data_IF_695741651772
#
_entry.id   IF_695741651772
#
_cell.length_a   1.000
_cell.length_b   1.000
_cell.length_c   1.000
_cell.angle_alpha   90.00
_cell.angle_beta   90.00
_cell.angle_gamma   90.00
#
_symmetry.space_group_name_H-M   'P 1'
#
loop_
_entity.id
_entity.type
_entity.pdbx_description
1 polymer ?
#
# COMPACT_ATOMS: atom_id res chain seq x y z
N UNK A 1 8.59 22.65 -17.68
CA UNK A 1 9.44 22.14 -18.78
C UNK A 1 8.99 20.81 -19.05
N UNK A 2 9.00 20.89 -20.56
CA UNK A 2 7.94 19.77 -21.37
C UNK A 2 8.28 17.97 -21.36
N UNK A 3 7.48 18.55 -20.70
CA UNK A 3 7.82 16.71 -20.35
C UNK A 3 6.63 16.14 -21.07
N UNK A 4 6.59 16.49 -22.38
CA UNK A 4 5.72 15.46 -23.53
C UNK A 4 6.31 14.42 -23.63
N UNK A 5 5.98 13.05 -23.90
CA UNK A 5 6.35 12.04 -24.65
C UNK A 5 7.24 12.05 -26.01
N UNK A 6 8.35 11.14 -26.40
CA UNK A 6 9.13 11.45 -27.47
C UNK A 6 8.40 11.06 -28.52
N UNK A 7 8.72 12.15 -29.47
CA UNK A 7 8.23 11.96 -30.99
C UNK A 7 8.75 11.31 -31.78
N UNK A 8 7.51 11.08 -32.84
CA UNK A 8 8.81 10.01 -33.57
C UNK A 8 10.27 10.68 -34.17
N UNK A 9 10.43 11.85 -34.43
CA UNK A 9 11.49 12.99 -34.47
C UNK A 9 12.33 12.98 -34.03
N UNK A 10 11.99 13.03 -32.42
CA UNK A 10 13.04 12.53 -31.64
C UNK A 10 13.16 11.43 -31.66
N UNK A 11 12.61 9.76 -31.76
CA UNK A 11 13.34 8.51 -32.42
C UNK A 11 14.11 8.76 -33.15
N UNK A 12 14.53 9.58 -34.22
CA UNK A 12 15.40 9.49 -35.27
C UNK A 12 16.00 10.08 -34.85
N UNK A 13 16.29 11.00 -34.11
CA UNK A 13 17.62 11.82 -33.70
C UNK A 13 18.59 11.24 -32.74
N UNK A 14 17.94 10.29 -32.11
CA UNK A 14 18.08 9.09 -31.46
C UNK A 14 18.92 8.56 -31.97
N UNK A 15 18.18 7.37 -32.94
CA UNK A 15 18.90 6.56 -33.46
C UNK A 15 20.19 7.29 -34.65
N UNK A 16 20.24 8.17 -34.71
CA UNK A 16 21.22 9.12 -35.80
C UNK A 16 22.28 9.58 -34.90
N UNK A 17 21.78 9.62 -33.21
CA UNK A 17 23.43 9.82 -32.47
C UNK A 17 23.76 8.48 -31.98
N UNK A 18 22.97 7.54 -32.23
CA UNK A 18 23.82 6.47 -31.34
C UNK A 18 24.77 5.59 -32.41
N UNK A 19 24.26 5.78 -33.95
CA UNK A 19 24.72 5.33 -35.38
C UNK A 19 26.23 6.08 -35.19
N UNK A 20 26.07 7.57 -35.21
CA UNK A 20 26.72 8.27 -34.93
C UNK A 20 27.87 8.08 -33.64
N UNK A 21 27.74 7.00 -32.74
CA UNK A 21 28.54 6.73 -31.90
C UNK A 21 28.87 7.85 -30.49
N UNK A 22 27.57 8.68 -30.77
CA UNK A 22 28.02 9.45 -29.72
C UNK A 22 27.07 9.21 -28.29
N UNK A 23 27.76 9.82 -27.33
CA UNK A 23 27.03 9.67 -25.91
C UNK A 23 25.41 9.86 -25.60
N UNK A 24 25.13 9.25 -24.71
CA UNK A 24 23.72 9.53 -24.05
C UNK A 24 23.18 10.87 -23.45
N UNK A 25 24.50 11.58 -22.82
CA UNK A 25 24.36 13.42 -22.74
C UNK A 25 24.09 14.38 -23.72
N UNK A 26 25.03 14.04 -24.36
CA UNK A 26 25.15 14.69 -26.04
C UNK A 26 24.21 14.35 -26.81
N UNK A 27 23.03 13.09 -26.95
CA UNK A 27 22.11 12.71 -27.72
C UNK A 27 21.17 13.92 -26.37
N UNK A 28 20.99 13.70 -25.67
CA UNK A 28 20.06 13.84 -25.04
C UNK A 28 20.14 15.55 -24.69
N UNK A 29 21.28 16.14 -25.21
CA UNK A 29 21.29 17.96 -24.89
C UNK A 29 20.97 18.57 -26.69
N UNK A 30 21.45 17.76 -27.50
CA UNK A 30 20.76 18.16 -28.68
C UNK A 30 19.22 18.15 -28.91
N UNK A 31 18.30 16.81 -27.97
CA UNK A 31 16.98 16.99 -27.82
C UNK A 31 16.55 17.91 -26.67
N UNK A 32 17.33 18.55 -25.97
CA UNK A 32 16.48 19.33 -24.79
C UNK A 32 15.92 18.53 -23.94
N UNK A 33 15.99 17.29 -23.84
CA UNK A 33 15.67 16.32 -22.82
C UNK A 33 16.77 15.11 -21.75
N UNK A 34 16.17 15.11 -20.68
CA UNK A 34 16.64 14.70 -19.69
C UNK A 34 17.76 13.60 -20.29
N UNK A 35 18.58 13.38 -20.12
CA UNK A 35 19.60 12.30 -20.03
C UNK A 35 18.92 10.72 -19.47
N UNK A 36 18.15 10.81 -18.31
CA UNK A 36 17.85 9.46 -17.85
C UNK A 36 16.11 8.98 -18.60
N UNK A 37 15.90 10.08 -19.21
CA UNK A 37 14.60 9.75 -21.05
C UNK A 37 15.51 9.01 -21.37
N UNK A 38 16.29 9.92 -22.46
CA UNK A 38 17.11 8.93 -23.40
C UNK A 38 17.97 7.55 -23.27
N UNK A 39 18.55 7.53 -21.87
CA UNK A 39 19.18 6.33 -21.26
C UNK A 39 17.48 5.27 -21.46
N UNK A 40 16.74 5.75 -20.80
CA UNK A 40 15.36 4.70 -20.30
C UNK A 40 14.97 4.57 -21.52
N UNK A 41 14.87 5.06 -22.21
CA UNK A 41 14.47 4.92 -23.93
C UNK A 41 15.14 3.88 -24.78
N UNK A 42 16.13 4.13 -24.63
CA UNK A 42 17.04 3.22 -25.25
C UNK A 42 17.72 1.58 -25.05
N UNK A 43 17.19 2.24 -23.89
CA UNK A 43 16.95 0.52 -23.09
C UNK A 43 16.29 -0.54 -22.82
N UNK A 44 14.64 0.46 -23.14
CA UNK A 44 14.05 0.16 -23.65
C UNK A 44 13.32 -0.85 -25.06
N UNK A 45 14.03 -0.02 -26.06
CA UNK A 45 13.46 -0.49 -27.07
C UNK A 45 14.96 -1.06 -27.80
N UNK A 46 15.69 -2.05 -27.10
CA UNK A 46 16.44 -2.67 -27.48
C UNK A 46 18.08 -2.73 -27.29
N UNK A 47 18.52 -1.22 -26.75
CA UNK A 47 19.85 -0.82 -25.98
C UNK A 47 20.34 -0.15 -27.03
N UNK A 48 21.64 0.06 -26.78
CA UNK A 48 22.12 1.24 -27.71
C UNK A 48 22.41 0.95 -29.34
N UNK A 49 23.02 -0.62 -29.51
CA UNK A 49 23.01 -1.65 -30.52
C UNK A 49 22.45 -2.33 -31.29
N UNK A 50 21.05 -1.65 -30.55
CA UNK A 50 19.90 -2.68 -31.21
C UNK A 50 19.09 -1.85 -31.54
N UNK A 51 18.80 -0.51 -31.09
CA UNK A 51 17.84 0.98 -31.20
C UNK A 51 17.16 1.20 -32.41
N UNK A 52 15.92 1.20 -32.91
CA UNK A 52 15.35 1.43 -34.14
C UNK A 52 14.48 2.55 -33.79
N UNK A 53 14.28 3.59 -34.77
CA UNK A 53 13.41 4.96 -34.17
C UNK A 53 11.82 4.25 -34.50
N UNK A 54 11.81 3.31 -35.90
CA UNK A 54 10.21 2.94 -36.10
C UNK A 54 10.05 2.01 -35.11
N UNK A 55 11.09 1.03 -34.90
CA UNK A 55 10.15 0.31 -33.71
C UNK A 55 9.95 0.89 -32.29
N UNK A 56 10.79 2.15 -32.04
CA UNK A 56 10.04 2.53 -30.52
C UNK A 56 8.87 3.53 -31.02
N UNK A 57 8.63 4.12 -31.94
CA UNK A 57 7.71 4.46 -32.36
C UNK A 57 6.45 3.70 -32.30
N UNK A 58 6.47 2.63 -33.06
CA UNK A 58 5.61 1.30 -32.97
C UNK A 58 5.48 0.87 -31.64
N UNK A 59 6.58 0.67 -30.74
CA UNK A 59 5.80 0.33 -29.33
C UNK A 59 6.00 1.79 -28.59
N UNK A 60 5.84 3.05 -28.18
CA UNK A 60 4.79 4.05 -28.22
C UNK A 60 3.28 4.02 -28.50
N UNK A 61 3.10 4.26 -30.06
CA UNK A 61 1.53 4.07 -30.57
C UNK A 61 0.92 2.77 -29.95
N UNK A 62 1.97 1.63 -29.65
CA UNK A 62 1.42 0.59 -29.28
C UNK A 62 0.99 0.21 -27.89
N UNK A 63 1.55 0.74 -26.62
CA UNK A 63 1.41 1.37 -25.28
C UNK A 63 0.25 2.07 -25.52
N UNK A 64 0.67 3.66 -26.41
CA UNK A 64 -0.87 4.48 -26.72
C UNK A 64 -2.33 3.80 -27.21
N UNK A 65 -2.10 2.86 -27.99
CA UNK A 65 -3.39 2.25 -28.34
C UNK A 65 -3.66 1.16 -27.61
N UNK A 66 -2.91 0.40 -26.86
CA UNK A 66 -2.71 -0.10 -25.65
C UNK A 66 -3.74 1.29 -24.38
N UNK A 67 -4.93 1.43 -24.48
CA UNK A 67 -5.16 2.00 -23.40
C UNK A 67 -5.16 0.71 -22.05
N UNK A 68 -4.54 1.14 -21.06
CA UNK A 68 -4.70 -0.03 -20.32
C UNK A 68 -5.70 -0.60 -20.26
N UNK A 69 -6.04 -2.00 -20.41
CA UNK A 69 -7.25 -3.19 -20.71
C UNK A 69 -7.42 -3.18 -18.99
N UNK A 70 -8.67 -2.54 -18.70
CA UNK A 70 -9.22 -2.61 -17.44
C UNK A 70 -8.81 -3.88 -16.92
N UNK A 71 -7.89 -3.81 -16.00
CA UNK A 71 -7.72 -4.93 -15.38
C UNK A 71 -8.39 -6.28 -15.48
N UNK A 72 -8.08 -7.28 -16.26
CA UNK A 72 -8.46 -8.45 -17.23
C UNK A 72 -9.51 -8.59 -15.26
N UNK A 73 -11.11 -8.84 -15.04
CA UNK A 73 -12.00 -8.93 -14.50
C UNK A 73 -10.94 -10.33 -13.80
N UNK A 74 -10.22 -10.47 -12.84
CA UNK A 74 -10.42 -11.69 -12.18
C UNK A 74 -11.53 -12.12 -12.08
N UNK A 75 -12.11 -13.18 -12.44
CA UNK A 75 -13.13 -13.75 -12.78
C UNK A 75 -13.58 -12.91 -12.01
N UNK A 76 -15.05 -12.55 -12.26
CA UNK A 76 -15.36 -11.35 -11.07
C UNK A 76 -15.52 -12.71 -9.63
N UNK A 77 -14.92 -12.12 -8.93
CA UNK A 77 -14.73 -13.15 -7.78
C UNK A 77 -16.16 -13.41 -7.42
N UNK A 78 -16.63 -14.63 -8.02
CA UNK A 78 -18.08 -15.39 -7.80
C UNK A 78 -17.39 -15.95 -6.38
N UNK A 79 -17.74 -14.96 -5.10
CA UNK A 79 -17.74 -15.60 -3.66
C UNK A 79 -18.14 -16.47 -3.81
N UNK A 80 -17.88 -17.70 -3.84
CA UNK A 80 -18.04 -18.97 -4.10
C UNK A 80 -19.36 -19.74 -3.38
N UNK A 81 -19.65 -19.02 -2.70
CA UNK A 81 -20.72 -19.39 -1.56
C UNK A 81 -22.37 -18.90 -2.09
N UNK A 82 -22.21 -18.50 -2.98
CA UNK A 82 -23.53 -17.76 -3.09
C UNK A 82 -24.26 -17.28 -2.91
N UNK A 83 -23.86 -15.93 -2.31
CA UNK A 83 -24.39 -15.22 -1.01
C UNK A 83 -24.95 -13.96 -1.81
N UNK A 84 -26.52 -13.59 -1.37
CA UNK A 84 -27.11 -12.43 -1.96
C UNK A 84 -25.48 -11.28 -2.02
N UNK A 85 -25.25 -10.77 -2.95
CA UNK A 85 -24.07 -9.38 -3.11
C UNK A 85 -24.80 -8.28 -2.33
N UNK A 86 -26.23 -7.95 -2.72
CA UNK A 86 -27.13 -7.26 -1.58
C UNK A 86 -26.73 -7.21 -0.30
N UNK A 87 -27.22 -8.16 0.59
CA UNK A 87 -27.06 -8.53 2.33
C UNK A 87 -25.16 -8.50 2.32
N UNK A 88 -24.10 -8.42 1.31
CA UNK A 88 -22.77 -8.39 1.59
C UNK A 88 -22.29 -7.16 1.82
N UNK A 89 -22.90 -6.11 0.81
CA UNK A 89 -23.10 -4.81 0.53
C UNK A 89 -23.67 -3.86 1.71
N UNK A 90 -24.57 -4.40 2.42
CA UNK A 90 -24.91 -3.70 3.89
C UNK A 90 -24.68 -4.26 4.86
N UNK A 91 -24.40 -5.63 4.99
CA UNK A 91 -23.23 -5.71 6.08
C UNK A 91 -21.64 -5.41 6.21
N UNK A 92 -21.13 -5.01 4.92
CA UNK A 92 -19.94 -4.07 5.10
C UNK A 92 -20.29 -2.68 5.34
N UNK A 93 -21.50 -1.95 4.96
CA UNK A 93 -21.41 -0.51 4.98
C UNK A 93 -22.07 -0.59 6.79
N UNK A 94 -22.48 -1.66 7.25
CA UNK A 94 -22.57 -1.80 9.15
C UNK A 94 -21.57 -1.54 9.70
N UNK A 95 -20.39 -2.60 9.34
CA UNK A 95 -19.42 -2.56 9.77
C UNK A 95 -18.37 -1.58 9.36
N UNK A 96 -18.24 -0.89 8.83
CA UNK A 96 -17.73 0.76 8.01
C UNK A 96 -17.70 1.82 9.10
N UNK A 97 -19.48 1.42 9.20
CA UNK A 97 -20.15 2.40 10.39
C UNK A 97 -19.86 1.97 11.76
N UNK A 98 -19.24 0.87 11.97
CA UNK A 98 -19.40 0.46 13.53
C UNK A 98 -17.43 1.29 13.54
N UNK A 99 -16.89 1.32 12.62
CA UNK A 99 -15.16 1.78 12.82
C UNK A 99 -14.93 3.35 12.81
N UNK A 100 -16.47 4.05 12.53
CA UNK A 100 -15.65 5.12 12.31
C UNK A 100 -15.06 6.18 13.40
N UNK A 101 -15.20 5.71 14.87
CA UNK A 101 -14.19 6.69 15.58
C UNK A 101 -13.31 6.21 15.86
N UNK A 102 -12.31 5.60 14.91
CA UNK A 102 -10.87 5.86 14.88
C UNK A 102 -10.15 5.17 13.57
N UNK A 103 -10.99 4.94 12.81
CA UNK A 103 -10.38 4.72 11.37
C UNK A 103 -10.39 5.77 10.57
N UNK A 104 -9.73 5.87 9.26
CA UNK A 104 -9.94 6.45 8.15
C UNK A 104 -10.53 5.70 7.42
N UNK A 105 -11.82 6.35 6.91
CA UNK A 105 -12.84 5.72 6.05
C UNK A 105 -12.61 4.83 5.20
N UNK A 106 -12.05 5.12 4.64
CA UNK A 106 -11.19 4.23 3.72
C UNK A 106 -10.31 3.36 3.45
N UNK A 107 -9.27 3.20 4.92
CA UNK A 107 -8.88 1.95 5.46
C UNK A 107 -9.77 0.90 6.19
N UNK A 108 -10.94 1.02 6.66
CA UNK A 108 -11.70 0.22 7.34
C UNK A 108 -12.68 -0.25 6.06
N UNK A 109 -13.13 0.29 5.00
CA UNK A 109 -13.39 -0.17 3.29
C UNK A 109 -12.10 -1.16 3.05
N UNK A 110 -11.15 -0.64 2.89
CA UNK A 110 -10.35 -2.37 2.55
C UNK A 110 -9.92 -2.80 3.26
N UNK A 111 -9.80 -3.05 4.82
CA UNK A 111 -9.83 -4.35 5.76
C UNK A 111 -10.63 -5.08 5.78
N UNK A 112 -12.34 -3.95 5.21
CA UNK A 112 -13.69 -5.11 5.48
C UNK A 112 -13.65 -5.95 4.10
N UNK A 113 -12.92 -5.80 2.61
CA UNK A 113 -13.61 -6.05 1.40
C UNK A 113 -12.44 -7.24 1.37
N UNK A 114 -11.11 -7.23 2.40
CA UNK A 114 -9.91 -8.13 2.28
C UNK A 114 -10.91 -9.29 3.45
N UNK A 115 -11.67 -8.82 4.70
CA UNK A 115 -12.18 -9.95 5.74
C UNK A 115 -13.92 -10.45 5.15
N UNK A 116 -13.88 -9.85 4.12
CA UNK A 116 -15.35 -10.67 3.17
C UNK A 116 -15.29 -11.52 1.82
N UNK A 117 -13.79 -11.50 1.25
CA UNK A 117 -13.35 -12.11 0.57
C UNK A 117 -13.26 -13.13 0.89
N UNK A 118 -13.64 -14.41 -0.12
CA UNK A 118 -13.13 -15.61 0.30
C UNK A 118 -11.40 -16.42 0.29
N UNK A 119 -10.88 -15.40 -0.34
CA UNK A 119 -9.50 -15.71 -0.81
C UNK A 119 -8.73 -15.02 0.38
N UNK A 120 -9.10 -14.22 1.21
CA UNK A 120 -8.38 -13.03 2.03
C UNK A 120 -7.53 -12.45 1.48
N UNK A 121 -7.10 -12.13 -0.02
CA UNK A 121 -6.24 -11.99 -0.59
C UNK A 121 -6.95 -10.78 -1.90
N UNK A 122 -6.51 -9.45 -2.05
CA UNK A 122 -6.55 -9.10 -3.34
C UNK A 122 -5.54 -8.20 -3.73
N UNK A 123 -5.67 -7.89 -5.07
CA UNK A 123 -4.85 -6.97 -5.58
C UNK A 123 -5.36 -5.29 -5.65
N UNK A 124 -4.41 -4.78 -5.72
CA UNK A 124 -5.14 -2.90 -5.96
C UNK A 124 -6.30 -2.74 -7.13
N UNK A 125 -6.08 -3.63 -8.64
CA UNK A 125 -7.07 -3.42 -9.15
C UNK A 125 -8.15 -3.99 -9.02
N UNK A 126 -8.32 -4.88 -7.86
CA UNK A 126 -9.75 -5.75 -7.41
C UNK A 126 -10.23 -4.68 -6.32
N UNK A 127 -9.37 -3.99 -5.47
CA UNK A 127 -10.18 -3.08 -5.02
C UNK A 127 -10.43 -2.11 -5.13
N UNK A 128 -9.61 -1.68 -6.53
CA UNK A 128 -10.16 -0.18 -7.45
C UNK A 128 -11.68 -0.99 -7.79
N UNK A 129 -12.18 -2.07 -8.29
CA UNK A 129 -13.11 -2.11 -9.56
C UNK A 129 -14.27 -2.19 -7.87
N UNK A 130 -13.74 -3.01 -6.48
CA UNK A 130 -14.82 -3.06 -6.28
C UNK A 130 -15.04 -2.25 -5.01
N UNK A 131 -14.60 -1.44 -4.70
CA UNK A 131 -14.56 0.18 -4.24
C UNK A 131 -15.20 1.33 -4.72
N UNK A 132 -14.73 0.85 -6.41
CA UNK A 132 -14.91 2.52 -7.53
C UNK A 132 -14.20 3.18 -6.75
N UNK A 133 -13.04 2.90 -6.06
CA UNK A 133 -12.54 4.59 -6.19
C UNK A 133 -11.20 4.29 -6.50
N UNK A 134 -10.24 5.55 -6.64
CA UNK A 134 -8.69 5.96 -7.08
C UNK A 134 -8.07 4.81 -6.92
N UNK A 135 -6.64 4.00 -7.80
CA UNK A 135 -5.74 4.12 -7.27
C UNK A 135 -4.76 4.01 -6.27
N UNK A 136 -4.50 5.55 -5.77
CA UNK A 136 -4.10 6.63 -5.21
C UNK A 136 -4.68 6.42 -3.22
N UNK A 137 -6.09 6.61 -3.66
CA UNK A 137 -6.65 6.31 -2.59
C UNK A 137 -6.46 4.53 -1.63
N UNK A 138 -6.94 3.74 -3.04
CA UNK A 138 -6.29 2.55 -2.51
C UNK A 138 -4.82 2.52 -1.63
N UNK A 139 -3.73 3.47 -2.55
CA UNK A 139 -2.64 2.79 -1.69
C UNK A 139 -2.34 3.79 -0.42
N UNK A 140 -3.08 4.86 -0.52
CA UNK A 140 -3.33 5.48 0.91
C UNK A 140 -4.26 5.20 2.08
N UNK A 141 -4.90 3.76 2.20
CA UNK A 141 -5.27 3.62 2.49
C UNK A 141 -4.98 2.15 3.04
N UNK A 142 -4.39 1.62 1.98
CA UNK A 142 -3.29 0.42 2.47
C UNK A 142 -2.11 0.53 3.40
N UNK A 143 -1.34 1.89 2.78
CA UNK A 143 -0.16 2.40 3.75
C UNK A 143 -0.44 2.54 5.05
N UNK A 144 -1.98 3.10 5.42
CA UNK A 144 -2.28 3.51 6.90
C UNK A 144 -2.86 1.93 7.68
N UNK A 145 -3.45 0.72 6.60
CA UNK A 145 -3.31 -0.80 7.44
C UNK A 145 -1.96 -1.17 7.33
N UNK A 146 -1.07 -1.15 6.78
CA UNK A 146 0.30 -1.64 6.71
C UNK A 146 1.34 -1.06 7.97
N UNK A 147 0.63 0.06 8.27
CA UNK A 147 1.31 0.74 9.86
C UNK A 147 0.99 0.35 10.63
N UNK A 148 -0.32 -0.21 10.69
CA UNK A 148 -0.98 -0.89 11.89
C UNK A 148 -0.93 -2.67 11.75
N UNK A 149 0.37 -2.90 10.63
CA UNK A 149 0.23 -4.43 10.76
C UNK A 149 -0.84 -5.38 10.25
N UNK A 150 -1.67 -4.55 9.68
CA UNK A 150 -3.38 -5.15 9.20
C UNK A 150 -3.30 -6.19 8.03
N UNK A 151 -2.40 -5.66 6.93
CA UNK A 151 -1.91 -6.21 6.17
C UNK A 151 -0.63 -6.28 5.16
N UNK A 152 -0.72 -7.53 4.86
CA UNK A 152 0.74 -8.00 4.37
C UNK A 152 0.66 -7.50 3.09
N UNK A 153 1.77 -7.37 2.39
CA UNK A 153 2.14 -7.22 1.16
C UNK A 153 2.91 -8.02 0.66
N UNK A 154 2.74 -8.77 -0.25
CA UNK A 154 3.19 -9.53 -1.37
C UNK A 154 3.46 -9.12 -2.48
N UNK A 155 4.41 -9.53 -3.53
CA UNK A 155 4.52 -9.63 -4.74
C UNK A 155 4.68 -10.67 -5.70
N UNK A 156 3.94 -10.86 -6.42
CA UNK A 156 3.40 -11.29 -7.52
C UNK A 156 4.12 -11.41 -8.84
N UNK A 157 4.82 -11.70 -9.12
CA UNK A 157 5.18 -11.39 -10.83
C UNK A 157 4.85 -9.85 -11.21
N UNK A 158 5.14 -8.70 -10.36
CA UNK A 158 4.91 -7.47 -10.31
C UNK A 158 3.72 -6.91 -10.07
N UNK A 159 2.98 -7.20 -9.68
CA UNK A 159 1.82 -7.55 -8.75
C UNK A 159 1.40 -7.48 -7.14
N UNK A 160 1.57 -6.05 -6.81
CA UNK A 160 1.19 -5.57 -5.22
C UNK A 160 -0.07 -6.95 -5.08
N UNK A 161 -0.39 -7.54 -4.02
CA UNK A 161 -1.26 -8.52 -3.22
C UNK A 161 -1.00 -8.07 -2.39
N UNK A 162 -2.61 -7.86 -1.59
CA UNK A 162 -2.64 -7.64 0.21
C UNK A 162 -3.42 -8.65 0.81
N UNK A 163 -3.27 -9.48 1.63
CA UNK A 163 -3.40 -10.31 2.39
C UNK A 163 -3.51 -9.74 3.94
N UNK A 164 -5.16 -10.40 4.50
CA UNK A 164 -4.54 -10.59 6.23
C UNK A 164 -4.43 -12.11 6.95
N UNK A 165 -3.16 -11.99 7.39
CA UNK A 165 -3.07 -13.03 8.00
C UNK A 165 -3.97 -13.55 9.24
N UNK A 166 -3.57 -15.06 9.47
CA UNK A 166 -4.54 -15.01 10.67
C UNK A 166 -3.65 -14.53 12.33
N UNK A 167 -2.40 -14.25 11.65
CA UNK A 167 -1.99 -13.52 13.03
C UNK A 167 -2.36 -11.92 13.24
N UNK A 168 -2.44 -11.58 12.05
CA UNK A 168 -2.46 -9.92 11.54
C UNK A 168 -3.43 -9.29 13.22
N UNK A 169 -4.44 -9.76 14.07
CA UNK A 169 -5.08 -9.18 14.94
C UNK A 169 -4.03 -8.74 16.17
N UNK A 170 -3.30 -10.42 16.04
CA UNK A 170 -2.17 -10.22 17.06
C UNK A 170 -1.17 -9.01 16.91
N UNK A 171 -0.36 -9.45 15.75
CA UNK A 171 0.51 -7.70 14.88
C UNK A 171 -0.32 -6.16 15.51
N UNK A 172 -1.48 -6.70 14.86
CA UNK A 172 -2.10 -4.87 14.89
C UNK A 172 -2.12 -5.21 16.89
N UNK A 173 -2.55 -5.63 17.44
CA UNK A 173 -2.49 -5.08 19.12
C UNK A 173 -1.30 -5.28 19.46
N UNK A 174 -0.46 -5.60 19.65
CA UNK A 174 1.03 -5.21 19.70
C UNK A 174 1.17 -4.05 19.17
N UNK A 175 1.70 -3.30 17.74
CA UNK A 175 1.70 -2.07 17.44
C UNK A 175 0.83 -1.44 18.34
N UNK A 176 -0.14 -1.45 18.99
CA UNK A 176 -1.52 -0.77 19.60
C UNK A 176 -0.66 -0.37 20.97
N UNK A 177 -0.01 -1.45 21.69
CA UNK A 177 0.54 -1.54 22.91
C UNK A 177 1.51 -0.75 22.71
N UNK A 178 2.36 -1.16 21.66
CA UNK A 178 3.86 -0.31 21.91
C UNK A 178 3.63 1.12 21.32
N UNK A 179 2.54 1.72 20.81
CA UNK A 179 2.14 2.97 20.89
C UNK A 179 1.88 3.62 22.44
N UNK A 180 1.23 2.85 23.48
CA UNK A 180 0.56 3.25 24.74
C UNK A 180 1.43 3.64 25.33
N UNK A 181 2.51 2.88 25.37
CA UNK A 181 4.44 2.65 26.47
C UNK A 181 4.66 4.01 25.62
N UNK A 182 4.48 4.55 24.40
CA UNK A 182 5.19 5.59 23.77
C UNK A 182 4.45 6.72 24.43
N UNK A 183 3.17 7.00 24.65
CA UNK A 183 2.34 7.65 25.19
C UNK A 183 2.34 7.78 26.75
N UNK A 184 2.71 6.92 27.41
CA UNK A 184 2.75 6.74 28.48
C UNK A 184 4.20 7.66 28.98
N UNK A 185 5.19 7.14 28.55
CA UNK A 185 6.69 7.73 28.19
C UNK A 185 6.58 9.52 28.24
N UNK A 186 6.46 9.87 27.21
CA UNK A 186 6.20 11.49 26.29
C UNK A 186 4.88 11.66 27.54
N UNK A 187 4.14 11.51 28.05
CA UNK A 187 3.30 11.83 29.26
C UNK A 187 4.16 12.20 30.18
N UNK A 188 5.25 11.17 30.79
CA UNK A 188 6.27 10.88 31.88
C UNK A 188 7.13 12.35 31.85
N UNK A 189 7.87 12.10 30.70
CA UNK A 189 8.74 13.46 30.04
C UNK A 189 7.91 14.84 30.68
N UNK A 190 6.69 15.40 30.27
CA UNK A 190 6.22 16.38 30.29
C UNK A 190 5.94 16.58 32.08
N UNK A 191 6.01 15.86 32.73
CA UNK A 191 5.81 15.65 34.09
C UNK A 191 7.41 16.21 34.70
N UNK A 192 8.33 15.98 34.03
CA UNK A 192 9.76 16.63 34.30
C UNK A 192 9.67 18.05 33.55
N UNK A 193 9.24 18.46 32.71
CA UNK A 193 9.45 19.84 31.73
C UNK A 193 8.02 20.98 32.77
N UNK A 194 6.86 20.25 33.06
CA UNK A 194 6.08 20.83 33.55
C UNK A 194 6.07 21.29 34.79
N UNK A 195 7.21 20.40 35.82
CA UNK A 195 6.90 20.21 37.52
C UNK A 195 6.13 18.95 38.04
N UNK A 196 6.47 18.28 38.85
CA UNK A 196 5.43 17.32 39.39
C UNK A 196 4.36 18.07 39.77
N UNK A 197 4.82 19.17 40.44
CA UNK A 197 3.99 19.54 41.45
C UNK A 197 2.80 20.31 40.98
N UNK A 198 2.63 21.23 39.58
CA UNK A 198 1.89 21.88 39.23
C UNK A 198 -0.11 20.74 38.56
N UNK A 199 -0.70 21.76 38.68
CA UNK A 199 -2.01 21.20 38.16
C UNK A 199 -1.62 20.24 36.63
N UNK A 200 -0.86 20.69 35.70
CA UNK A 200 -0.36 20.11 34.84
C UNK A 200 0.13 19.46 34.92
N UNK A 201 1.37 19.21 35.77
CA UNK A 201 1.92 18.20 35.65
C UNK A 201 1.30 16.58 36.88
N UNK A 202 0.05 17.28 37.54
CA UNK A 202 -0.65 16.09 37.78
C UNK A 202 -1.87 15.79 37.22
N UNK A 203 -2.34 15.88 35.73
CA UNK A 203 -3.04 15.62 34.97
C UNK A 203 -2.11 14.66 34.23
N UNK A 204 -0.69 15.02 33.62
CA UNK A 204 0.07 14.20 33.00
C UNK A 204 0.21 12.97 33.59
N UNK A 205 0.76 13.24 35.03
CA UNK A 205 1.00 11.97 36.16
C UNK A 205 -0.78 10.75 35.69
N UNK A 206 -1.62 11.91 36.25
CA UNK A 206 -2.91 10.86 35.82
C UNK A 206 -2.71 9.79 34.79
N UNK A 207 -2.68 10.29 33.46
CA UNK A 207 -2.80 10.10 32.01
C UNK A 207 -1.44 9.04 32.18
N UNK A 208 -0.19 9.13 32.28
CA UNK A 208 1.07 8.16 32.72
C UNK A 208 0.78 7.02 33.01
N UNK A 209 0.46 6.64 34.54
CA UNK A 209 -0.30 5.86 35.11
C UNK A 209 -1.33 4.70 34.71
N UNK A 210 -2.55 5.51 33.44
CA UNK A 210 -3.67 5.36 32.98
C UNK A 210 -2.66 4.52 32.03
N UNK A 211 -1.99 5.15 30.87
CA UNK A 211 -1.51 4.36 29.92
C UNK A 211 -0.62 2.57 30.15
N UNK A 212 0.34 3.02 31.25
CA UNK A 212 1.01 1.92 31.72
C UNK A 212 0.19 0.98 32.22
N UNK A 213 -0.95 0.98 33.11
CA UNK A 213 -1.92 0.09 33.47
C UNK A 213 -2.12 -0.71 32.16
N UNK A 214 -2.88 0.10 31.07
CA UNK A 214 -3.43 -0.83 30.30
C UNK A 214 -2.57 -1.21 28.92
N UNK A 215 -1.20 -0.76 29.00
CA UNK A 215 -0.15 -1.25 28.13
C UNK A 215 -0.04 -2.95 28.68
N UNK A 216 0.11 -2.57 30.07
CA UNK A 216 0.93 -3.68 30.79
C UNK A 216 -0.37 -5.24 30.92
N UNK A 217 -1.38 -4.72 30.92
CA UNK A 217 -2.96 -5.66 31.14
C UNK A 217 -3.26 -6.15 29.33
N UNK A 218 -2.73 -5.28 28.37
CA UNK A 218 -2.61 -5.68 26.51
C UNK A 218 -1.56 -6.27 26.64
N UNK A 219 -0.26 -5.94 27.37
CA UNK A 219 0.13 -7.11 26.63
C UNK A 219 0.13 -9.00 27.62
N UNK A 220 -0.41 -8.55 28.50
CA UNK A 220 -0.39 -9.57 29.25
C UNK A 220 -1.51 -10.64 28.02
N UNK A 221 -2.55 -9.73 28.09
CA UNK A 221 -3.72 -10.86 27.45
C UNK A 221 -3.48 -11.05 25.74
N UNK A 222 -2.06 -10.34 24.60
CA UNK A 222 -1.68 -10.65 23.70
C UNK A 222 -1.00 -12.36 23.80
N UNK A 223 -0.26 -11.97 25.31
CA UNK A 223 0.49 -12.97 25.69
C UNK A 223 0.03 -14.72 25.86
N UNK A 224 -1.23 -14.38 26.34
CA UNK A 224 -2.45 -15.69 26.15
C UNK A 224 -3.13 -15.79 25.40
N UNK A 225 -3.81 -15.20 24.57
CA UNK A 225 -4.28 -15.11 23.10
C UNK A 225 -2.65 -16.30 22.11
N UNK A 226 -1.81 -15.54 22.66
CA UNK A 226 -0.64 -16.41 21.93
C UNK A 226 -0.54 -17.79 22.51
N UNK A 227 -0.63 -17.82 23.93
CA UNK A 227 -0.37 -19.31 24.27
C UNK A 227 -1.45 -20.11 24.01
N UNK A 228 -2.36 -19.79 23.83
CA UNK A 228 -4.01 -20.50 23.46
C UNK A 228 -4.09 -20.69 22.30
N UNK A 229 -3.86 -19.90 21.36
CA UNK A 229 -4.30 -20.29 19.58
C UNK A 229 -2.51 -20.60 18.69
N UNK A 230 -1.43 -20.15 18.97
CA UNK A 230 -0.20 -20.38 18.86
C UNK A 230 -0.11 -22.14 18.68
N UNK A 231 -0.60 -23.00 19.96
CA UNK A 231 -0.26 -24.52 20.08
C UNK A 231 -1.50 -24.94 19.41
N UNK A 232 -2.69 -24.48 18.55
CA UNK A 232 -3.77 -25.11 18.21
C UNK A 232 -3.61 -25.87 16.53
N UNK A 233 -2.43 -24.89 16.27
CA UNK A 233 -1.94 -24.39 14.65
C UNK A 233 -1.17 -26.05 13.97
N UNK A 234 -0.64 -26.79 15.30
CA UNK A 234 0.14 -28.04 15.18
C UNK A 234 -0.55 -29.35 14.99
N UNK A 235 -1.82 -29.45 14.80
CA UNK A 235 -2.45 -30.84 14.81
C UNK A 235 -3.21 -31.01 13.55
N UNK A 236 -3.30 -30.64 12.55
CA UNK A 236 -3.48 -30.75 10.91
C UNK A 236 -2.49 -31.23 9.74
N UNK A 237 -2.30 -32.57 10.02
CA UNK A 237 -1.22 -33.05 9.07
C UNK A 237 -2.61 -33.68 8.09
#
# INVERSE_FOLDING_TARGET
MPGGHLTYVDHRKIAEGLAEGLAYAEIARRLGRPRSTIGREIARNGGPYGYRAARAQQATEWRARRRPKPPLSSPAIVDAGGRDPQAVREYEQKLTGLMSGGWPPMAAKVLICLLTSDSGDMTVAELVERLRVSPASISKAVGALDQLELVKRERDNRRERYRIDDDVWYQAWLVGTRSMMLWADSVREGVEVLGAGTPAGTRLRTASRFFQLLSSDMAQAAEHYRQTFSSAGDDTR
#
